data_IF_145773876060
#
_entry.id   IF_145773876060
#
_cell.length_a   1.000
_cell.length_b   1.000
_cell.length_c   1.000
_cell.angle_alpha   90.00
_cell.angle_beta   90.00
_cell.angle_gamma   90.00
#
_symmetry.space_group_name_H-M   'P 1'
#
loop_
_entity.id
_entity.type
_entity.pdbx_description
1 polymer ?
#
# COMPACT_ATOMS: atom_id res chain seq x y z
N UNK A 1 10.47 11.54 -18.09
CA UNK A 1 9.05 10.39 -18.17
C UNK A 1 10.13 9.10 -17.34
N UNK A 2 9.22 9.28 -16.20
CA UNK A 2 8.91 8.38 -14.42
C UNK A 2 9.75 8.97 -13.45
N UNK A 3 8.47 9.42 -13.08
CA UNK A 3 8.53 10.06 -11.55
C UNK A 3 10.04 9.17 -10.53
N UNK A 4 10.80 10.11 -10.09
CA UNK A 4 11.92 9.10 -9.40
C UNK A 4 11.52 8.83 -7.62
N UNK A 5 10.42 9.10 -7.70
CA UNK A 5 9.86 8.66 -6.22
C UNK A 5 8.47 8.16 -5.83
N UNK A 6 7.59 8.32 -6.45
CA UNK A 6 6.43 7.86 -6.91
C UNK A 6 6.65 6.40 -7.73
N UNK A 7 6.80 5.55 -6.91
CA UNK A 7 6.48 3.93 -7.45
C UNK A 7 5.70 3.44 -8.11
N UNK A 8 4.65 3.88 -7.16
CA UNK A 8 3.27 3.36 -7.60
C UNK A 8 2.18 3.43 -6.64
N UNK A 9 0.63 3.83 -7.42
CA UNK A 9 -0.30 4.64 -6.72
C UNK A 9 -1.84 3.48 -7.33
N UNK A 10 -2.56 3.09 -6.48
CA UNK A 10 -3.29 2.32 -6.43
C UNK A 10 -4.73 2.97 -5.84
N UNK A 11 -6.20 2.45 -6.38
CA UNK A 11 -7.25 2.76 -5.81
C UNK A 11 -7.64 1.50 -4.42
N UNK A 12 -8.17 1.77 -3.70
CA UNK A 12 -7.99 1.04 -2.63
C UNK A 12 -9.83 1.20 -2.31
N UNK A 13 -10.49 0.64 -1.59
CA UNK A 13 -11.91 0.85 -0.72
C UNK A 13 -11.70 1.25 0.38
N UNK A 14 -12.03 2.44 0.40
CA UNK A 14 -11.97 3.44 1.68
C UNK A 14 -13.12 2.98 2.90
N UNK A 15 -13.99 2.19 2.73
CA UNK A 15 -15.47 2.04 3.39
C UNK A 15 -16.19 3.75 3.56
N UNK A 16 -17.09 3.40 4.39
CA UNK A 16 -18.19 4.93 4.65
C UNK A 16 -17.45 6.22 5.07
N UNK A 17 -16.65 5.62 5.70
CA UNK A 17 -15.97 7.64 6.58
C UNK A 17 -14.88 7.96 5.33
N UNK A 18 -14.62 7.45 4.38
CA UNK A 18 -13.76 7.98 3.15
C UNK A 18 -14.47 7.84 2.09
N UNK A 19 -16.08 7.85 1.57
CA UNK A 19 -16.45 8.07 0.91
C UNK A 19 -16.43 6.84 -0.09
N UNK A 20 -16.16 5.66 0.53
CA UNK A 20 -16.06 4.26 0.39
C UNK A 20 -14.54 4.39 -0.90
N UNK A 21 -13.78 5.39 -1.34
CA UNK A 21 -12.78 5.26 -2.45
C UNK A 21 -11.19 6.16 -1.34
N UNK A 22 -10.29 5.95 -1.61
CA UNK A 22 -9.14 6.23 -1.46
C UNK A 22 -7.96 6.01 -2.25
N UNK A 23 -6.76 6.81 -2.25
CA UNK A 23 -5.91 6.74 -3.68
C UNK A 23 -4.90 6.57 -2.60
N UNK A 24 -4.41 4.92 -2.60
CA UNK A 24 -2.47 5.28 -1.88
C UNK A 24 -1.49 5.01 -2.87
N UNK A 25 -0.62 6.15 -2.82
CA UNK A 25 0.42 6.57 -3.34
C UNK A 25 1.69 6.06 -2.36
N UNK A 26 2.78 5.48 -3.18
CA UNK A 26 3.98 4.97 -2.35
C UNK A 26 5.62 5.78 -2.80
N UNK A 27 5.85 6.28 -2.22
CA UNK A 27 7.40 7.22 -2.02
C UNK A 27 8.40 6.51 -1.67
N UNK A 28 9.75 6.00 -2.36
CA UNK A 28 10.65 5.91 -1.63
C UNK A 28 11.60 6.86 -1.52
N UNK A 29 12.05 6.80 0.00
CA UNK A 29 13.49 7.66 0.04
C UNK A 29 13.24 7.57 1.70
N UNK A 30 14.47 8.49 2.06
CA UNK A 30 15.10 7.98 3.63
C UNK A 30 15.06 9.01 4.69
N UNK A 31 14.87 10.29 3.50
CA UNK A 31 14.95 11.67 3.89
C UNK A 31 12.77 11.85 3.85
N UNK A 32 12.91 12.29 5.18
CA UNK A 32 11.21 12.68 5.79
C UNK A 32 10.51 13.86 5.17
N UNK A 33 12.16 15.37 5.10
CA UNK A 33 11.52 16.33 4.51
C UNK A 33 11.27 16.09 2.97
N UNK A 34 11.86 15.50 2.58
CA UNK A 34 11.65 15.02 0.99
C UNK A 34 10.84 14.71 0.77
N UNK A 35 10.32 13.32 1.29
CA UNK A 35 8.85 13.10 1.29
C UNK A 35 7.54 13.99 1.27
N UNK A 36 7.91 14.96 2.44
CA UNK A 36 6.50 15.45 2.61
C UNK A 36 7.02 17.12 1.68
N UNK A 37 7.69 17.30 1.15
CA UNK A 37 8.02 18.09 -0.06
C UNK A 37 7.55 17.82 -1.23
N UNK A 38 7.63 16.06 -1.80
CA UNK A 38 6.99 15.41 -2.50
C UNK A 38 5.26 15.32 -2.43
N UNK A 39 4.93 15.07 -1.33
CA UNK A 39 3.47 14.89 -0.86
C UNK A 39 2.25 16.72 -1.20
N UNK A 40 3.32 17.66 -0.92
CA UNK A 40 3.09 18.75 -0.97
C UNK A 40 2.56 19.45 -3.06
N UNK A 41 3.62 18.60 -3.82
CA UNK A 41 4.13 18.53 -4.82
C UNK A 41 2.55 17.90 -5.30
N UNK A 42 2.33 16.90 -4.82
CA UNK A 42 0.93 16.07 -4.89
C UNK A 42 -0.37 16.62 -5.00
N UNK A 43 -0.18 17.14 -3.85
CA UNK A 43 -1.32 18.14 -3.52
C UNK A 43 -1.93 19.03 -4.27
N UNK A 44 -0.86 19.96 -4.75
CA UNK A 44 -1.15 20.89 -5.27
C UNK A 44 -1.53 20.59 -6.87
N UNK A 45 -0.65 19.83 -7.54
CA UNK A 45 -1.19 18.92 -8.81
C UNK A 45 -2.74 18.29 -8.51
N UNK A 46 -2.74 18.03 -7.68
CA UNK A 46 -4.30 16.65 -7.64
C UNK A 46 -5.07 18.29 -7.28
N UNK A 47 -5.01 19.63 -6.95
CA UNK A 47 -6.01 20.34 -6.66
C UNK A 47 -5.71 21.09 -8.23
N UNK A 48 -5.07 21.51 -9.19
CA UNK A 48 -5.22 21.89 -10.20
C UNK A 48 -5.57 21.67 -11.03
N UNK A 49 -5.60 19.81 -10.87
CA UNK A 49 -6.39 19.23 -11.74
C UNK A 49 -8.19 19.04 -11.42
N UNK A 50 -8.23 19.98 -10.47
CA UNK A 50 -9.44 19.81 -9.94
C UNK A 50 -10.22 19.03 -9.21
N UNK A 51 -9.40 17.72 -8.50
CA UNK A 51 -9.46 16.31 -7.44
C UNK A 51 -9.12 17.35 -6.05
N UNK A 52 -10.50 17.13 -5.18
CA UNK A 52 -10.44 17.45 -4.20
C UNK A 52 -9.56 16.64 -3.06
N UNK A 53 -8.89 16.62 -2.53
CA UNK A 53 -8.43 16.06 -1.45
C UNK A 53 -9.02 16.11 -0.09
N UNK A 54 -9.79 15.75 0.83
CA UNK A 54 -10.26 15.96 1.97
C UNK A 54 -9.44 15.69 3.00
N UNK A 55 -8.52 14.64 3.00
CA UNK A 55 -7.13 13.84 3.64
C UNK A 55 -6.16 13.32 3.33
N UNK A 56 -5.06 13.32 3.93
CA UNK A 56 -4.11 12.68 4.17
C UNK A 56 -3.37 11.88 5.24
N UNK A 57 -2.94 10.95 4.89
CA UNK A 57 -2.25 10.41 5.81
C UNK A 57 -0.68 9.76 5.41
N UNK A 58 0.41 10.56 6.07
CA UNK A 58 1.64 10.09 5.33
C UNK A 58 2.58 9.03 6.70
N UNK A 59 2.68 8.10 5.78
CA UNK A 59 3.40 6.90 6.97
C UNK A 59 4.67 7.20 6.35
N UNK A 60 5.68 6.89 7.31
CA UNK A 60 7.31 7.00 6.97
C UNK A 60 7.75 6.46 8.06
N UNK A 61 9.04 5.58 7.74
CA UNK A 61 9.85 4.63 8.65
C UNK A 61 10.60 4.31 7.95
N UNK A 62 12.27 3.90 8.43
CA UNK A 62 13.28 2.89 7.36
C UNK A 62 13.45 1.85 7.04
N UNK A 63 12.45 0.91 7.60
CA UNK A 63 12.19 -0.14 6.91
C UNK A 63 10.28 -0.46 6.27
N UNK A 64 10.38 0.06 4.79
CA UNK A 64 9.14 -0.36 4.17
C UNK A 64 8.69 -2.21 4.76
N UNK A 65 8.36 -2.41 6.06
CA UNK A 65 8.15 -3.77 5.84
C UNK A 65 6.50 -3.65 5.75
N UNK A 66 6.58 -4.29 3.84
CA UNK A 66 5.56 -4.55 3.30
C UNK A 66 5.39 -6.05 4.46
N UNK A 67 4.32 -6.05 5.68
CA UNK A 67 4.36 -7.37 6.01
C UNK A 67 3.82 -8.40 4.97
N UNK A 68 4.73 -9.30 5.62
CA UNK A 68 4.63 -10.71 4.41
C UNK A 68 2.93 -10.68 4.83
N UNK A 69 1.99 -11.66 3.94
CA UNK A 69 0.60 -11.94 3.81
C UNK A 69 0.71 -13.07 4.85
N UNK A 70 0.68 -12.73 6.46
CA UNK A 70 0.76 -14.07 7.39
C UNK A 70 -0.99 -14.96 7.50
N UNK A 71 -0.64 -16.07 6.98
CA UNK A 71 -1.70 -17.15 6.79
C UNK A 71 -1.16 -17.54 8.14
N UNK A 72 -2.69 -17.92 8.72
CA UNK A 72 -2.48 -18.93 9.76
C UNK A 72 -1.78 -20.17 9.58
N UNK A 73 -0.76 -20.92 10.19
CA UNK A 73 -0.49 -22.13 9.34
C UNK A 73 -1.62 -23.41 9.62
N UNK A 74 -2.58 -22.91 10.57
CA UNK A 74 -3.90 -24.09 10.85
C UNK A 74 -4.86 -23.96 9.49
N UNK A 75 -5.37 -22.21 9.13
CA UNK A 75 -5.72 -22.29 8.20
C UNK A 75 -5.33 -22.58 6.96
N UNK A 76 -4.15 -22.41 6.38
CA UNK A 76 -3.24 -22.92 5.43
C UNK A 76 -3.75 -24.75 5.38
N UNK A 77 -3.16 -25.16 6.16
CA UNK A 77 -3.20 -26.78 6.24
C UNK A 77 -4.42 -27.09 5.89
N UNK A 78 -5.45 -26.33 6.10
CA UNK A 78 -7.32 -26.88 6.25
C UNK A 78 -7.30 -26.43 4.85
N UNK A 79 -7.09 -25.47 4.44
CA UNK A 79 -7.01 -25.12 2.76
C UNK A 79 -6.21 -26.34 1.67
N UNK A 80 -4.95 -26.80 2.39
CA UNK A 80 -4.40 -27.31 1.90
C UNK A 80 -5.05 -29.27 1.57
N UNK A 81 -5.24 -29.37 3.01
CA UNK A 81 -6.71 -30.31 2.68
C UNK A 81 -7.57 -30.61 1.78
N UNK A 82 -8.10 -29.18 1.77
CA UNK A 82 -9.48 -28.85 0.85
C UNK A 82 -9.26 -29.43 -0.77
N UNK A 83 -8.09 -28.86 -0.77
CA UNK A 83 -7.60 -28.85 -2.14
C UNK A 83 -6.62 -29.83 -2.29
N UNK A 84 -6.64 -31.54 -1.75
CA UNK A 84 -5.64 -32.29 -1.66
C UNK A 84 -4.21 -31.99 -2.12
N UNK A 85 -3.64 -30.94 -1.24
CA UNK A 85 -2.52 -30.72 -1.17
C UNK A 85 -1.39 -31.30 -0.23
N UNK A 86 -0.44 -32.11 -0.25
CA UNK A 86 0.34 -32.52 0.55
C UNK A 86 1.52 -31.75 0.86
N UNK A 87 1.14 -31.49 2.49
CA UNK A 87 2.36 -29.98 2.49
C UNK A 87 3.39 -30.68 2.78
N UNK A 88 4.05 -31.86 3.42
CA UNK A 88 5.15 -32.56 3.39
C UNK A 88 5.95 -32.11 2.32
N UNK A 89 5.31 -32.22 0.88
CA UNK A 89 5.62 -32.21 -0.15
C UNK A 89 6.57 -30.76 -0.49
N UNK A 90 6.00 -30.10 0.14
CA UNK A 90 6.55 -28.22 -0.18
C UNK A 90 7.54 -28.03 0.85
N UNK A 91 7.72 -29.25 1.71
CA UNK A 91 9.26 -28.39 2.48
C UNK A 91 10.37 -28.98 2.47
N UNK A 92 11.42 -28.53 1.74
CA UNK A 92 12.92 -28.64 0.98
C UNK A 92 13.52 -27.91 2.45
#
# INVERSE_FOLDING_TARGET
>A
GRHYIMTHAYWREGGPEFRNVNVMGVAHGTDKEKVLAHKAAIDQHLAEAGIEISYTNVFWGGRSEIKPSEISPLAYEKWCAQHGIEMESMMA
#
